data_IF_748877041145
#
_entry.id   IF_748877041145
#
_cell.length_a   1.000
_cell.length_b   1.000
_cell.length_c   1.000
_cell.angle_alpha   90.00
_cell.angle_beta   90.00
_cell.angle_gamma   90.00
#
_symmetry.space_group_name_H-M   'P 1'
#
loop_
_entity.id
_entity.type
_entity.pdbx_description
1 polymer ?
#
# COMPACT_ATOMS: atom_id res chain seq x y z
N UNK A 1 36.81 -33.92 -22.13
CA UNK A 1 35.74 -33.50 -22.96
C UNK A 1 35.04 -32.29 -22.21
N UNK A 2 35.21 -31.11 -22.52
CA UNK A 2 34.28 -30.01 -21.79
C UNK A 2 32.46 -30.33 -22.32
N UNK A 3 31.67 -30.50 -21.28
CA UNK A 3 30.65 -30.26 -21.29
C UNK A 3 30.16 -28.99 -22.02
N UNK A 4 29.71 -28.74 -23.25
CA UNK A 4 28.81 -27.52 -23.27
C UNK A 4 27.11 -27.73 -23.13
N UNK A 5 26.98 -26.93 -21.87
CA UNK A 5 25.03 -26.34 -21.25
C UNK A 5 24.57 -26.10 -22.80
N UNK A 6 23.89 -26.08 -23.01
CA UNK A 6 22.91 -25.48 -24.13
C UNK A 6 22.14 -25.10 -23.70
N UNK A 7 22.89 -23.20 -23.49
CA UNK A 7 22.02 -22.05 -22.74
C UNK A 7 20.84 -22.01 -23.70
N UNK A 8 19.40 -22.15 -23.69
CA UNK A 8 18.59 -21.50 -24.70
C UNK A 8 18.13 -20.47 -24.23
N UNK A 9 18.48 -19.59 -25.13
CA UNK A 9 17.67 -17.77 -25.05
C UNK A 9 16.72 -17.71 -25.06
N UNK A 10 15.96 -18.86 -25.62
CA UNK A 10 14.67 -18.66 -26.36
C UNK A 10 13.37 -18.94 -25.03
N UNK A 11 14.26 -19.73 -24.02
CA UNK A 11 13.47 -20.58 -23.02
C UNK A 11 12.95 -18.70 -21.59
N UNK A 12 12.62 -18.16 -21.46
CA UNK A 12 12.53 -17.30 -20.61
C UNK A 12 11.84 -18.44 -19.27
N UNK A 13 13.13 -18.45 -18.47
CA UNK A 13 12.75 -19.43 -17.05
C UNK A 13 11.41 -18.71 -16.65
N UNK A 14 10.24 -20.13 -16.71
CA UNK A 14 9.23 -20.01 -16.01
C UNK A 14 9.01 -18.95 -14.69
N UNK A 15 8.78 -17.92 -14.70
CA UNK A 15 8.47 -17.26 -13.52
C UNK A 15 7.46 -18.03 -12.61
N UNK A 16 7.99 -19.02 -12.05
CA UNK A 16 7.56 -19.54 -10.92
C UNK A 16 6.82 -18.39 -9.72
N UNK A 17 6.12 -17.20 -9.73
CA UNK A 17 6.20 -16.04 -8.58
C UNK A 17 5.88 -16.99 -7.50
N UNK A 18 6.74 -17.41 -6.86
CA UNK A 18 6.56 -17.73 -5.30
C UNK A 18 6.61 -16.61 -4.37
N UNK A 19 5.01 -16.74 -4.65
CA UNK A 19 3.94 -15.80 -4.32
C UNK A 19 3.51 -16.38 -3.03
N UNK A 20 3.35 -15.80 -1.24
CA UNK A 20 2.96 -16.42 -0.31
C UNK A 20 1.44 -16.69 -0.58
N UNK A 21 1.31 -18.49 0.18
CA UNK A 21 0.08 -18.83 -0.28
C UNK A 21 -0.26 -19.56 1.04
N UNK A 22 -1.55 -19.24 1.99
CA UNK A 22 -1.84 -19.88 3.04
C UNK A 22 -3.09 -20.00 3.07
N UNK A 23 -3.27 -21.95 3.35
CA UNK A 23 -4.31 -22.55 2.85
C UNK A 23 -5.24 -21.88 3.87
N UNK A 24 -5.11 -21.83 5.20
CA UNK A 24 -5.82 -21.06 6.43
C UNK A 24 -5.20 -19.99 6.68
N UNK A 25 -5.64 -18.61 6.59
CA UNK A 25 -5.32 -17.46 6.58
C UNK A 25 -5.47 -16.94 8.21
N UNK A 26 -4.27 -16.81 9.28
CA UNK A 26 -4.59 -16.98 10.51
C UNK A 26 -5.09 -14.61 10.77
N UNK A 27 -4.41 -14.31 10.09
CA UNK A 27 -4.46 -12.83 10.32
C UNK A 27 -4.48 -11.88 8.72
N UNK A 28 -4.73 -10.86 9.07
CA UNK A 28 -4.96 -9.89 7.91
C UNK A 28 -3.77 -9.85 7.05
N UNK A 29 -2.78 -10.14 7.13
CA UNK A 29 -1.92 -9.89 6.22
C UNK A 29 -1.40 -10.92 5.65
N UNK A 30 -1.80 -12.47 6.11
CA UNK A 30 -1.72 -13.77 5.32
C UNK A 30 -2.70 -13.60 4.63
N UNK A 31 -4.09 -13.09 4.75
CA UNK A 31 -5.47 -12.99 3.70
C UNK A 31 -5.07 -12.16 2.55
N UNK A 32 -4.41 -10.69 2.78
CA UNK A 32 -3.99 -9.85 1.70
C UNK A 32 -3.04 -10.42 1.38
N UNK A 33 -1.72 -11.21 1.58
CA UNK A 33 -0.94 -12.55 0.42
C UNK A 33 -1.86 -12.96 -0.33
N UNK A 34 -3.02 -13.49 0.57
CA UNK A 34 -3.59 -14.93 -0.07
C UNK A 34 -4.07 -14.22 -1.56
N UNK A 35 -5.26 -12.75 -1.41
CA UNK A 35 -5.70 -11.97 -2.41
C UNK A 35 -4.74 -11.70 -3.15
N UNK A 36 -3.23 -11.37 -2.82
CA UNK A 36 -2.63 -10.73 -4.43
C UNK A 36 -2.50 -11.85 -4.74
N UNK A 37 -1.96 -13.41 -4.15
CA UNK A 37 -1.78 -14.86 -5.17
C UNK A 37 -3.07 -14.99 -5.50
N UNK A 38 -4.13 -14.82 -5.27
CA UNK A 38 -5.32 -15.26 -6.19
C UNK A 38 -5.65 -13.87 -7.09
N UNK A 39 -5.30 -12.57 -7.28
CA UNK A 39 -5.20 -11.82 -8.76
C UNK A 39 -4.20 -12.03 -9.50
N UNK A 40 -3.03 -12.75 -8.52
CA UNK A 40 -1.81 -13.08 -10.04
C UNK A 40 -2.14 -14.13 -10.64
N UNK A 41 -2.91 -15.04 -10.45
CA UNK A 41 -3.25 -16.18 -11.37
C UNK A 41 -4.72 -15.52 -12.19
N UNK A 42 -5.10 -14.30 -11.99
CA UNK A 42 -6.57 -13.72 -12.70
C UNK A 42 -7.88 -13.61 -12.12
N UNK A 43 -7.97 -14.00 -10.38
CA UNK A 43 -9.13 -13.32 -9.82
C UNK A 43 -9.00 -11.65 -9.48
N UNK A 44 -10.03 -11.17 -10.89
CA UNK A 44 -9.87 -9.59 -10.24
C UNK A 44 -10.67 -8.88 -9.24
N UNK A 45 -11.56 -9.79 -9.16
CA UNK A 45 -12.17 -9.91 -7.87
C UNK A 45 -11.21 -9.42 -6.72
N UNK A 46 -10.35 -10.55 -6.33
CA UNK A 46 -9.41 -10.36 -5.70
C UNK A 46 -9.06 -8.72 -5.03
N UNK A 47 -8.51 -7.84 -6.11
CA UNK A 47 -8.14 -6.63 -6.04
C UNK A 47 -9.27 -5.79 -5.07
N UNK A 48 -10.69 -5.84 -5.23
CA UNK A 48 -11.87 -5.27 -4.58
C UNK A 48 -11.57 -5.56 -3.30
N UNK A 49 -10.96 -7.51 -2.74
CA UNK A 49 -10.62 -7.75 -1.66
C UNK A 49 -9.96 -7.43 -1.15
N UNK A 50 -8.47 -6.63 -1.52
CA UNK A 50 -7.53 -6.26 -1.22
C UNK A 50 -8.04 -4.99 -0.39
N UNK A 51 -8.93 -4.21 -1.59
CA UNK A 51 -8.95 -2.82 -1.50
C UNK A 51 -10.03 -2.85 0.32
N UNK A 52 -10.88 -3.55 0.09
CA UNK A 52 -11.58 -3.40 1.60
C UNK A 52 -11.04 -4.03 2.92
N UNK A 53 -10.47 -4.85 2.15
CA UNK A 53 -9.12 -5.25 4.00
C UNK A 53 -8.42 -4.38 3.86
N UNK A 54 -7.96 -4.01 3.32
CA UNK A 54 -6.93 -2.68 3.50
C UNK A 54 -7.07 -1.40 4.03
N UNK A 55 -8.28 -1.08 2.98
CA UNK A 55 -8.99 0.14 3.74
C UNK A 55 -9.29 -0.05 5.35
N UNK A 56 -9.76 -0.88 6.08
CA UNK A 56 -10.38 -1.08 7.43
C UNK A 56 -9.25 -1.31 7.95
N UNK A 57 -7.73 -1.89 7.45
CA UNK A 57 -6.09 -2.00 8.20
C UNK A 57 -6.12 -0.59 8.14
N UNK A 58 -5.73 0.17 7.06
CA UNK A 58 -5.56 1.56 6.81
C UNK A 58 -6.30 2.44 8.12
N UNK A 59 -7.53 2.57 8.60
CA UNK A 59 -8.29 3.35 9.27
C UNK A 59 -7.78 2.85 10.35
N UNK A 60 -7.59 1.22 11.10
CA UNK A 60 -7.14 1.28 12.39
C UNK A 60 -5.48 1.65 12.71
N UNK A 61 -4.79 1.85 11.29
CA UNK A 61 -3.49 2.43 11.68
C UNK A 61 -3.36 3.64 11.97
N UNK A 62 -4.30 4.59 11.19
CA UNK A 62 -4.67 5.36 11.35
C UNK A 62 -5.52 6.49 12.96
N UNK A 63 -6.50 5.56 13.49
CA UNK A 63 -7.28 5.62 14.73
C UNK A 63 -5.92 5.06 15.57
N UNK A 64 -4.68 3.60 15.84
CA UNK A 64 -3.54 4.11 16.35
C UNK A 64 -2.97 5.12 16.40
N UNK A 65 -2.51 6.07 15.70
CA UNK A 65 -1.82 7.16 15.80
C UNK A 65 -2.67 8.45 15.99
N UNK A 66 -3.79 8.41 16.00
CA UNK A 66 -4.69 9.60 16.80
C UNK A 66 -4.72 9.23 18.15
N UNK A 67 -4.43 8.20 18.33
CA UNK A 67 -4.23 7.85 20.21
C UNK A 67 -3.30 8.42 20.82
N UNK A 68 -1.76 8.88 19.75
CA UNK A 68 -1.07 9.33 20.15
C UNK A 68 -0.39 10.59 19.89
N UNK A 69 -0.86 10.90 18.76
CA UNK A 69 -0.73 12.62 18.03
C UNK A 69 -1.99 13.61 18.55
N UNK A 70 -1.89 14.37 18.88
CA UNK A 70 -3.35 15.24 19.04
C UNK A 70 -3.90 15.88 17.59
N UNK A 71 -2.65 16.31 16.61
CA UNK A 71 -3.15 17.07 15.53
C UNK A 71 -4.40 15.68 14.27
N UNK A 72 -3.16 14.19 14.66
CA UNK A 72 -4.39 13.66 13.94
C UNK A 72 -5.74 12.95 14.63
N UNK A 73 -5.92 13.46 15.69
CA UNK A 73 -7.03 12.92 16.97
C UNK A 73 -7.97 14.34 16.32
N UNK A 74 -7.22 15.53 15.76
CA UNK A 74 -8.47 16.79 15.37
C UNK A 74 -9.13 16.24 14.00
N UNK A 75 -8.38 15.57 12.90
CA UNK A 75 -9.09 15.06 11.72
C UNK A 75 -10.18 14.92 12.31
N UNK A 76 -11.73 15.32 11.27
CA UNK A 76 -12.58 14.54 11.36
C UNK A 76 -12.85 13.68 10.57
N UNK A 77 -13.85 12.42 10.85
CA UNK A 77 -14.44 11.18 10.15
C UNK A 77 -13.83 10.98 8.51
N UNK A 78 -14.16 12.27 7.94
CA UNK A 78 -14.23 11.78 6.55
C UNK A 78 -12.61 11.88 6.27
N UNK A 79 -12.10 13.05 6.30
CA UNK A 79 -10.26 13.09 6.73
C UNK A 79 -9.78 12.09 6.91
N UNK A 80 -9.46 11.59 7.57
CA UNK A 80 -9.30 9.93 8.39
C UNK A 80 -9.57 8.95 7.16
N UNK A 81 -10.84 8.68 6.81
CA UNK A 81 -11.31 7.83 5.46
C UNK A 81 -10.32 7.97 4.34
N UNK A 82 -10.43 9.56 3.94
CA UNK A 82 -9.83 9.61 2.50
C UNK A 82 -8.27 9.57 2.66
N UNK A 83 -7.93 9.70 3.70
CA UNK A 83 -6.30 9.23 4.04
C UNK A 83 -6.30 7.47 4.27
N UNK A 84 -7.16 6.94 4.83
CA UNK A 84 -6.99 5.29 4.22
C UNK A 84 -6.60 4.63 3.30
N UNK A 85 -8.31 5.62 2.55
CA UNK A 85 -8.31 5.49 0.90
C UNK A 85 -7.25 5.51 -0.09
N UNK A 86 -6.87 6.73 0.17
CA UNK A 86 -5.47 7.47 -0.78
C UNK A 86 -4.71 6.54 0.21
N UNK A 87 -4.14 5.81 1.07
CA UNK A 87 -3.80 4.78 0.98
C UNK A 87 -3.46 3.73 0.49
N UNK A 88 -4.46 3.04 0.30
CA UNK A 88 -4.88 1.42 0.11
C UNK A 88 -5.26 1.57 -1.29
N UNK A 89 -5.53 2.56 -2.24
CA UNK A 89 -5.80 3.04 -3.74
C UNK A 89 -4.30 3.28 -4.14
N UNK A 90 -3.54 3.86 -3.84
CA UNK A 90 -1.91 3.85 -4.26
C UNK A 90 -1.83 2.44 -4.58
N UNK A 91 -1.48 1.15 -3.29
CA UNK A 91 -1.23 -0.01 -3.60
C UNK A 91 -1.68 -0.93 -4.88
N UNK A 92 -3.08 -0.24 -4.87
CA UNK A 92 -3.99 -1.40 -5.68
C UNK A 92 -3.43 -0.40 -7.36
N UNK A 93 -3.43 0.64 -7.38
CA UNK A 93 -2.68 0.96 -8.33
C UNK A 93 -1.53 0.60 -9.13
N UNK A 94 -0.44 0.52 -8.19
CA UNK A 94 0.54 -0.26 -8.39
C UNK A 94 0.41 -1.44 -8.97
N UNK A 95 -0.21 -2.19 -8.47
CA UNK A 95 -1.09 -3.72 -9.27
C UNK A 95 -0.90 -3.81 -10.54
N UNK A 96 -1.95 -2.23 -10.67
CA UNK A 96 -2.61 -2.18 -12.17
C UNK A 96 -1.73 -1.61 -13.33
N UNK A 97 -0.90 -0.90 -12.91
CA UNK A 97 0.60 0.18 -13.87
C UNK A 97 1.87 -0.71 -13.84
N UNK A 98 1.82 -2.16 -13.15
CA UNK A 98 3.35 -2.62 -12.79
C UNK A 98 3.25 -3.96 -12.81
N UNK A 99 3.31 -4.64 -13.68
CA UNK A 99 2.84 -6.09 -14.08
C UNK A 99 3.61 -7.10 -13.23
N UNK A 100 4.77 -6.61 -12.88
CA UNK A 100 5.67 -7.58 -11.78
C UNK A 100 5.38 -7.53 -10.35
N UNK A 101 4.80 -5.83 -10.04
CA UNK A 101 4.92 -5.57 -8.88
C UNK A 101 4.36 -6.87 -7.99
N UNK A 102 5.20 -6.87 -6.62
CA UNK A 102 3.99 -7.86 -5.38
C UNK A 102 5.09 -7.49 -4.51
N UNK A 103 4.14 -8.10 -3.41
CA UNK A 103 4.60 -8.16 -2.22
C UNK A 103 5.10 -9.90 -0.88
N UNK A 104 5.73 -10.00 -0.84
CA UNK A 104 6.57 -10.74 -0.47
C UNK A 104 6.71 -11.43 0.97
N UNK A 105 6.69 -10.14 1.58
CA UNK A 105 6.89 -10.40 3.25
C UNK A 105 5.78 -9.95 3.95
N UNK A 106 5.24 -8.42 4.07
CA UNK A 106 4.14 -8.16 4.63
C UNK A 106 3.40 -6.89 4.16
N UNK A 107 1.78 -7.19 3.55
CA UNK A 107 0.89 -6.63 3.00
C UNK A 107 1.11 -5.38 4.10
N UNK A 108 0.68 -5.75 5.53
CA UNK A 108 0.39 -4.84 6.43
C UNK A 108 1.55 -3.90 6.90
N UNK A 109 2.44 -4.06 6.88
CA UNK A 109 3.73 -2.93 6.78
C UNK A 109 3.85 -2.02 5.83
N UNK A 110 3.47 -2.75 4.64
CA UNK A 110 3.25 -1.94 3.22
C UNK A 110 2.41 -0.86 3.59
N UNK A 111 1.09 -1.21 3.85
CA UNK A 111 0.01 -0.34 4.37
C UNK A 111 0.05 0.90 5.23
N UNK A 112 1.27 0.37 6.34
CA UNK A 112 1.53 1.08 7.05
C UNK A 112 2.00 2.02 6.93
N UNK A 113 3.16 1.98 5.94
CA UNK A 113 3.59 2.58 5.70
C UNK A 113 3.08 3.68 4.39
N UNK A 114 2.14 3.39 3.40
CA UNK A 114 1.68 4.49 3.02
C UNK A 114 0.99 5.51 3.76
N UNK A 115 0.61 4.47 4.56
CA UNK A 115 -0.53 5.26 6.01
C UNK A 115 0.52 6.61 6.61
N UNK A 116 1.28 6.16 6.92
CA UNK A 116 2.63 7.03 7.34
C UNK A 116 2.79 8.64 6.30
N UNK A 117 3.33 8.22 4.94
CA UNK A 117 2.82 8.91 3.69
C UNK A 117 1.83 9.88 3.91
N UNK A 118 0.79 9.10 4.20
CA UNK A 118 -0.68 10.28 3.77
C UNK A 118 -0.52 11.09 4.75
N UNK A 119 -0.60 10.90 6.26
CA UNK A 119 -0.30 11.52 7.38
C UNK A 119 0.82 12.30 7.79
N UNK A 120 1.76 12.03 7.22
CA UNK A 120 2.44 13.29 7.84
C UNK A 120 3.95 13.84 6.71
N UNK A 121 3.27 13.12 5.39
CA UNK A 121 4.46 13.63 4.21
C UNK A 121 3.34 15.09 3.71
N UNK A 122 4.22 16.44 4.26
CA UNK A 122 3.83 17.59 2.64
C UNK A 122 4.40 17.45 2.34
N UNK A 123 3.75 17.86 0.42
CA UNK A 123 4.37 18.03 -0.56
C UNK A 123 4.82 19.29 -0.68
N UNK A 124 6.51 19.72 -1.09
CA UNK A 124 6.75 21.00 -1.20
C UNK A 124 5.69 22.13 -1.88
N UNK A 125 4.71 22.15 -2.56
CA UNK A 125 3.94 22.82 -3.02
C UNK A 125 2.87 23.30 -1.84
N UNK A 126 2.96 22.58 -1.10
CA UNK A 126 1.86 22.66 0.28
C UNK A 126 2.62 23.65 1.35
N UNK A 127 3.93 24.01 1.23
CA UNK A 127 4.41 25.06 2.13
C UNK A 127 4.29 26.73 1.00
N UNK A 128 4.60 26.06 -0.23
CA UNK A 128 4.40 27.44 -1.03
C UNK A 128 2.86 27.96 -0.80
N UNK A 129 1.95 27.70 -0.35
CA UNK A 129 0.19 28.16 0.08
C UNK A 129 0.12 28.34 1.51
N UNK A 130 1.21 28.52 2.38
CA UNK A 130 1.26 29.14 3.29
C UNK A 130 0.67 30.64 3.25
N UNK A 131 -0.39 31.08 2.90
CA UNK A 131 -0.89 32.26 3.01
C UNK A 131 -0.37 33.14 4.44
N UNK A 132 0.47 34.21 3.72
CA UNK A 132 1.51 34.99 4.74
C UNK A 132 0.26 35.67 4.98
N UNK A 133 -0.26 35.91 6.64
CA UNK A 133 -1.22 36.27 7.32
C UNK A 133 -0.57 37.72 7.58
N UNK A 134 -1.08 38.64 6.34
CA UNK A 134 -0.09 39.70 6.20
C UNK A 134 -0.67 40.64 7.44
N UNK A 135 -1.53 40.27 8.84
CA UNK A 135 -1.86 40.71 9.79
C UNK A 135 -0.75 40.66 11.08
N UNK A 136 0.73 40.10 10.69
CA UNK A 136 1.78 39.66 11.59
C UNK A 136 2.86 40.65 10.92
N UNK A 137 3.03 41.64 9.83
CA UNK A 137 3.39 42.28 9.78
C UNK A 137 3.24 43.47 10.16
N UNK A 138 3.50 44.14 11.35
CA UNK A 138 3.54 45.14 12.11
C UNK A 138 4.95 45.91 11.57
N UNK A 139 4.85 46.82 10.54
CA UNK A 139 6.25 47.87 9.80
C UNK A 139 5.76 48.77 10.93
#
# INVERSE_FOLDING_TARGET
>A
MPIQLEFNFDELPERKTDLPHYEAPKNDNERLLNYQWDYKRGDEAALNKMYELGYNIALRYISTHAKKNPHIAKLDKSRREEKAHNAITYIIARYLQIQDFTIHKSFTSYIYLRVQHELFYKRKVDDIVSFIDLDTIQI
#
